data_IF_036605035461
#
_entry.id   IF_036605035461
#
_cell.length_a   1.000
_cell.length_b   1.000
_cell.length_c   1.000
_cell.angle_alpha   90.00
_cell.angle_beta   90.00
_cell.angle_gamma   90.00
#
_symmetry.space_group_name_H-M   'P 1'
#
loop_
_entity.id
_entity.type
_entity.pdbx_description
1 polymer ?
#
# COMPACT_ATOMS: atom_id res chain seq x y z
N UNK A 1 -14.71 8.68 -23.87
CA UNK A 1 -14.70 9.69 -23.01
C UNK A 1 -15.63 9.29 -22.00
N UNK A 2 -17.07 9.01 -22.29
CA UNK A 2 -17.85 9.25 -20.97
C UNK A 2 -17.78 8.15 -19.73
N UNK A 3 -16.96 6.55 -20.40
CA UNK A 3 -16.71 5.79 -19.45
C UNK A 3 -15.22 6.11 -18.88
N UNK A 4 -14.53 6.27 -19.63
CA UNK A 4 -13.08 6.83 -18.69
C UNK A 4 -13.50 7.97 -17.15
N UNK A 5 -14.25 9.14 -17.66
CA UNK A 5 -14.63 9.83 -16.84
C UNK A 5 -15.56 9.50 -15.81
N UNK A 6 -16.53 8.72 -16.35
CA UNK A 6 -17.34 7.78 -14.76
C UNK A 6 -16.26 6.88 -13.88
N UNK A 7 -15.15 6.23 -14.92
CA UNK A 7 -14.12 4.88 -13.66
C UNK A 7 -13.43 6.00 -12.64
N UNK A 8 -12.97 7.49 -13.51
CA UNK A 8 -12.74 8.39 -12.19
C UNK A 8 -12.58 9.19 -11.77
N UNK A 9 -14.15 9.17 -11.58
CA UNK A 9 -15.50 10.28 -10.29
C UNK A 9 -15.38 8.59 -9.48
N UNK A 10 -15.92 7.62 -9.95
CA UNK A 10 -16.47 6.98 -9.02
C UNK A 10 -15.17 5.95 -8.45
N UNK A 11 -13.88 6.22 -8.76
CA UNK A 11 -12.92 6.07 -7.53
C UNK A 11 -12.57 7.14 -6.84
N UNK A 12 -12.58 8.15 -7.29
CA UNK A 12 -12.00 9.91 -6.31
C UNK A 12 -13.42 9.28 -5.59
N UNK A 13 -14.72 8.98 -5.78
CA UNK A 13 -15.79 8.31 -4.61
C UNK A 13 -15.21 8.10 -3.89
N UNK A 14 -14.87 6.91 -3.57
CA UNK A 14 -14.15 5.98 -3.14
C UNK A 14 -13.21 6.16 -2.37
N UNK A 15 -12.62 7.45 -2.46
CA UNK A 15 -12.08 7.75 -1.63
C UNK A 15 -10.11 7.01 -2.35
N UNK A 16 -10.04 6.79 -3.68
CA UNK A 16 -8.67 6.65 -4.33
C UNK A 16 -8.10 8.11 -4.73
N UNK A 17 -6.58 8.03 -4.57
CA UNK A 17 -6.50 9.53 -4.63
C UNK A 17 -5.72 9.33 -6.40
N UNK A 18 -6.43 9.95 -7.35
CA UNK A 18 -6.19 9.51 -8.45
C UNK A 18 -6.17 10.68 -9.04
N UNK A 19 -4.98 10.91 -10.27
CA UNK A 19 -4.02 12.28 -10.67
C UNK A 19 -4.39 11.60 -12.16
N UNK A 20 -5.11 10.75 -12.90
CA UNK A 20 -5.65 10.45 -14.25
C UNK A 20 -6.13 11.31 -14.91
N UNK A 21 -5.95 11.40 -16.41
CA UNK A 21 -7.02 12.08 -17.78
C UNK A 21 -7.55 10.94 -17.98
N UNK A 22 -8.47 11.62 -18.44
CA UNK A 22 -9.90 10.45 -19.53
C UNK A 22 -9.09 9.69 -20.79
N UNK A 23 -7.61 10.40 -21.16
CA UNK A 23 -7.55 10.56 -21.73
C UNK A 23 -6.20 9.23 -21.90
N UNK A 24 -5.56 9.01 -21.16
CA UNK A 24 -4.91 8.12 -20.09
C UNK A 24 -5.28 6.75 -20.09
N UNK A 25 -6.35 6.69 -20.11
CA UNK A 25 -8.13 5.75 -19.95
C UNK A 25 -8.00 5.00 -21.05
N UNK A 26 -8.16 6.19 -22.31
CA UNK A 26 -8.98 5.66 -23.63
C UNK A 26 -7.41 5.54 -24.68
N UNK A 27 -6.50 6.23 -24.23
CA UNK A 27 -4.99 5.67 -25.30
C UNK A 27 -4.08 4.72 -24.64
N UNK A 28 -4.75 3.84 -23.29
CA UNK A 28 -4.22 2.91 -22.51
C UNK A 28 -2.56 3.13 -22.20
N UNK A 29 -2.48 4.64 -21.67
CA UNK A 29 -1.14 4.79 -20.61
C UNK A 29 -0.91 3.70 -19.58
N UNK A 30 -0.19 2.90 -19.87
CA UNK A 30 -0.52 1.55 -19.03
C UNK A 30 0.67 1.77 -17.60
N UNK A 31 1.47 2.84 -17.32
CA UNK A 31 1.60 3.24 -16.13
C UNK A 31 0.69 3.79 -15.43
N UNK A 32 -0.29 4.81 -15.79
CA UNK A 32 -1.43 5.42 -15.51
C UNK A 32 -2.39 4.28 -15.25
N UNK A 33 -2.88 3.31 -15.57
CA UNK A 33 -3.58 2.21 -15.52
C UNK A 33 -3.15 1.39 -14.27
N UNK A 34 -1.89 1.13 -14.24
CA UNK A 34 -1.53 0.38 -13.14
C UNK A 34 -1.71 1.41 -11.80
N UNK A 35 -0.96 2.61 -12.41
CA UNK A 35 -1.56 3.16 -11.04
C UNK A 35 -2.90 3.06 -10.19
N UNK A 36 -4.23 3.37 -11.15
CA UNK A 36 -5.34 2.95 -11.00
C UNK A 36 -5.81 1.99 -10.20
N UNK A 37 -5.34 0.97 -11.14
CA UNK A 37 -5.64 -1.20 -10.34
C UNK A 37 -4.92 -0.70 -9.37
N UNK A 38 -3.88 -0.53 -8.70
CA UNK A 38 -2.89 -0.33 -7.78
C UNK A 38 -3.78 0.35 -6.20
N UNK A 39 -4.26 1.62 -6.80
CA UNK A 39 -5.28 2.41 -6.26
C UNK A 39 -6.55 2.07 -5.31
N UNK A 40 -7.39 1.15 -6.41
CA UNK A 40 -8.40 0.78 -6.62
C UNK A 40 -7.66 -0.39 -5.42
N UNK A 41 -6.65 -1.07 -5.43
CA UNK A 41 -6.24 -2.21 -4.92
C UNK A 41 -6.09 -2.09 -3.43
N UNK A 42 -5.65 -0.89 -3.27
CA UNK A 42 -5.16 -0.60 -1.64
C UNK A 42 -6.08 -0.65 -1.03
N UNK A 43 -7.43 0.37 -1.38
CA UNK A 43 -8.64 1.24 -1.13
C UNK A 43 -9.54 -0.07 -0.39
N UNK A 44 -9.74 -1.25 -1.37
CA UNK A 44 -10.11 -2.46 -1.14
C UNK A 44 -9.69 -3.25 0.45
N UNK A 45 -8.23 -3.39 -0.05
CA UNK A 45 -7.52 -4.13 1.06
C UNK A 45 -7.43 -3.54 2.49
N UNK A 46 -7.44 -1.85 2.55
CA UNK A 46 -7.53 -1.32 3.16
C UNK A 46 -8.94 -1.45 4.12
N UNK A 47 -9.85 -1.60 3.78
CA UNK A 47 -11.41 -1.42 3.89
C UNK A 47 -11.37 -3.56 3.90
N UNK A 48 -11.57 -4.40 3.97
CA UNK A 48 -12.04 -5.81 4.41
C UNK A 48 -12.29 -5.73 5.43
N UNK A 49 -14.29 -5.47 5.34
CA UNK A 49 -15.07 -6.02 6.22
C UNK A 49 -15.29 -5.31 7.29
N UNK A 50 -14.81 -4.05 7.59
CA UNK A 50 -15.88 -2.97 8.31
C UNK A 50 -16.99 -2.59 7.60
N UNK A 51 -17.90 -3.26 7.84
CA UNK A 51 -19.44 -2.87 7.16
C UNK A 51 -19.50 -1.53 6.05
N UNK A 52 -19.95 -1.95 5.03
CA UNK A 52 -20.39 -0.97 3.69
C UNK A 52 -21.32 -0.10 4.21
N UNK A 53 -21.26 0.76 5.04
CA UNK A 53 -21.58 2.07 5.13
C UNK A 53 -21.31 3.36 4.41
N UNK A 54 -22.59 3.15 3.22
CA UNK A 54 -22.61 4.44 2.23
C UNK A 54 -22.98 5.60 3.63
N UNK A 55 -21.95 6.29 3.66
CA UNK A 55 -22.54 7.20 5.06
C UNK A 55 -21.09 8.53 4.50
N UNK A 56 -21.06 9.23 3.78
CA UNK A 56 -20.92 10.64 3.96
C UNK A 56 -19.88 10.97 5.17
N UNK A 57 -18.80 11.33 5.66
CA UNK A 57 -17.67 12.06 6.24
C UNK A 57 -16.93 12.68 5.39
N UNK A 58 -16.30 13.96 5.61
CA UNK A 58 -15.36 14.94 5.37
C UNK A 58 -14.61 14.95 6.39
N UNK A 59 -12.97 14.62 5.69
CA UNK A 59 -12.09 15.08 6.71
C UNK A 59 -10.73 14.41 6.51
N UNK A 60 -9.77 14.97 6.05
CA UNK A 60 -8.21 14.95 6.19
C UNK A 60 -7.61 14.22 6.95
N UNK A 61 -6.87 13.24 6.36
CA UNK A 61 -5.95 12.94 7.19
C UNK A 61 -4.64 12.69 6.00
N UNK A 62 -3.52 13.20 5.49
CA UNK A 62 -2.23 12.82 5.63
C UNK A 62 -1.54 11.70 6.36
N UNK A 63 -1.11 10.89 5.90
CA UNK A 63 0.19 9.33 6.96
C UNK A 63 1.01 9.37 5.81
N UNK A 64 2.27 10.62 5.54
CA UNK A 64 3.53 10.22 5.18
C UNK A 64 3.80 8.81 6.03
N UNK A 65 3.92 7.71 5.19
CA UNK A 65 5.27 6.79 6.32
C UNK A 65 6.32 6.80 5.52
N UNK A 66 8.01 7.02 5.84
CA UNK A 66 8.60 6.77 5.29
C UNK A 66 9.31 5.40 6.12
N UNK A 67 9.21 4.69 5.70
CA UNK A 67 9.96 3.28 6.21
C UNK A 67 11.10 2.97 5.68
N UNK A 68 12.19 3.61 6.62
CA UNK A 68 13.75 3.28 6.11
C UNK A 68 14.34 1.44 6.75
N UNK A 69 13.68 0.83 6.22
CA UNK A 69 14.15 -0.78 6.44
C UNK A 69 15.87 -1.01 6.95
N UNK A 70 16.70 -0.45 7.64
CA UNK A 70 17.85 -1.24 8.19
C UNK A 70 18.26 -2.47 8.21
N UNK A 71 18.68 -3.34 7.55
CA UNK A 71 18.66 -4.73 7.88
C UNK A 71 20.09 -5.28 8.55
N UNK A 72 20.25 -5.00 9.63
CA UNK A 72 21.86 -5.39 10.02
C UNK A 72 21.47 -6.86 10.34
N UNK A 73 22.32 -7.25 9.57
CA UNK A 73 22.92 -8.85 9.79
C UNK A 73 23.39 -9.21 10.44
N UNK A 74 23.28 -9.65 12.09
CA UNK A 74 23.97 -10.26 13.05
C UNK A 74 24.38 -11.56 12.56
N UNK A 75 25.68 -11.62 12.20
CA UNK A 75 26.26 -13.22 12.32
C UNK A 75 27.28 -13.13 12.87
N UNK A 76 27.05 -14.17 13.99
CA UNK A 76 28.47 -14.26 14.40
C UNK A 76 28.40 -15.79 15.16
N UNK A 77 28.70 -16.63 14.11
CA UNK A 77 29.96 -17.27 14.70
C UNK A 77 29.43 -18.12 15.94
N UNK A 78 29.25 -19.36 15.78
CA UNK A 78 29.51 -20.88 17.05
C UNK A 78 31.12 -20.94 17.41
N UNK A 79 31.63 -20.52 18.23
CA UNK A 79 33.19 -20.90 18.14
C UNK A 79 32.83 -21.84 19.82
N UNK A 80 33.30 -23.38 19.99
CA UNK A 80 33.66 -24.55 20.64
C UNK A 80 34.88 -24.03 21.83
N UNK A 81 34.88 -24.46 22.87
CA UNK A 81 35.68 -24.58 23.54
C UNK A 81 35.02 -25.76 25.02
N UNK A 82 36.21 -26.97 24.58
CA UNK A 82 35.93 -27.82 25.87
C UNK A 82 36.51 -26.82 27.32
N UNK A 83 36.59 -27.82 28.08
CA UNK A 83 37.74 -27.55 29.98
C UNK A 83 37.31 -27.23 31.12
N UNK A 84 36.61 -27.81 31.99
CA UNK A 84 37.52 -28.35 32.95
C UNK A 84 37.25 -27.60 34.34
N UNK A 85 36.57 -27.90 35.16
CA UNK A 85 36.53 -28.77 36.35
C UNK A 85 35.86 -27.98 37.45
N UNK A 86 36.19 -29.40 38.67
CA UNK A 86 36.04 -29.17 39.83
C UNK A 86 34.86 -28.84 40.78
N UNK A 87 35.03 -30.00 41.71
CA UNK A 87 34.23 -30.14 43.43
C UNK A 87 33.19 -29.01 43.63
N UNK A 88 32.23 -29.66 43.88
CA UNK A 88 31.42 -30.46 45.74
C UNK A 88 30.60 -31.74 45.84
#
# INVERSE_FOLDING_TARGET
>A
MMNATYIISIARKLGCSIFLLPEDITEVNQNMILTLTASIMYWFLKHPLEERTVGNSDSESGSQLETTSNSTLDDSASDSSAEEKGSM
#
